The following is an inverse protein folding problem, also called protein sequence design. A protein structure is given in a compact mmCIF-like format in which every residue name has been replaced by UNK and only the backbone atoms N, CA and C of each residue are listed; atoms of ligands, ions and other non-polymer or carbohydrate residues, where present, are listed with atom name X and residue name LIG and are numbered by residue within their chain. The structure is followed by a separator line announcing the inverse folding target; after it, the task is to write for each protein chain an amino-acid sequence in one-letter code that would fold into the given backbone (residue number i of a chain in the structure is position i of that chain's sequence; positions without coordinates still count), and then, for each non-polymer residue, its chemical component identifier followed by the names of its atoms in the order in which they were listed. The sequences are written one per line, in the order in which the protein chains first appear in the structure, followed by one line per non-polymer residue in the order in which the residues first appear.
data_IF_821585642517
#
_entry.id   IF_821585642517
#
_cell.length_a   1.000
_cell.length_b   1.000
_cell.length_c   1.000
_cell.angle_alpha   90.00
_cell.angle_beta   90.00
_cell.angle_gamma   90.00
#
_symmetry.space_group_name_H-M   'P 1'
#
loop_
_entity.id
_entity.type
_entity.pdbx_description
1 polymer ?
#
# COMPACT_ATOMS: atom_id res chain seq x y z
N UNK A 1 -3.93 6.16 -18.28
CA UNK A 1 -5.43 6.00 -17.75
C UNK A 1 -5.88 5.76 -17.15
N UNK A 2 -6.83 6.21 -16.31
CA UNK A 2 -7.55 6.00 -15.25
C UNK A 2 -8.58 6.45 -15.09
N UNK A 3 -9.45 6.00 -14.00
CA UNK A 3 -10.53 7.19 -13.10
C UNK A 3 -10.31 7.04 -11.99
N UNK A 4 -10.84 7.98 -11.27
CA UNK A 4 -10.93 8.30 -9.62
C UNK A 4 -12.31 8.44 -9.24
N UNK A 5 -12.83 7.55 -7.88
CA UNK A 5 -14.24 8.07 -7.38
C UNK A 5 -14.06 8.41 -6.40
N UNK A 6 -14.59 9.33 -5.28
CA UNK A 6 -14.95 9.43 -4.16
C UNK A 6 -16.22 9.71 -3.69
N UNK A 7 -16.39 9.07 -2.80
CA UNK A 7 -18.07 9.07 -1.87
C UNK A 7 -17.52 9.33 -0.56
N UNK A 8 -18.60 10.31 0.02
CA UNK A 8 -18.89 10.51 1.46
C UNK A 8 -20.34 10.77 1.68
N UNK A 9 -20.55 9.90 2.78
CA UNK A 9 -22.26 9.88 3.14
C UNK A 9 -21.99 9.92 5.12
N UNK A 10 -23.05 10.64 5.28
CA UNK A 10 -23.38 10.76 7.22
C UNK A 10 -24.95 11.11 7.04
N UNK A 11 -25.02 9.08 7.15
CA UNK A 11 -26.77 9.17 7.26
C UNK A 11 -27.04 9.05 8.95
N UNK A 12 -25.96 9.65 9.58
CA UNK A 12 -26.08 9.54 11.23
C UNK A 12 -25.21 10.85 11.92
N UNK A 13 -25.87 12.02 12.70
CA UNK A 13 -24.72 12.76 13.17
C UNK A 13 -23.44 11.94 13.60
N UNK A 14 -23.53 11.19 13.98
CA UNK A 14 -22.07 10.25 15.07
C UNK A 14 -21.40 9.06 14.07
N UNK A 15 -21.77 9.36 12.69
CA UNK A 15 -21.15 8.23 11.33
C UNK A 15 -21.49 8.94 10.14
N UNK A 16 -19.84 8.65 9.64
CA UNK A 16 -19.65 9.59 8.29
C UNK A 16 -19.14 8.08 7.92
N UNK A 17 -19.40 7.52 6.85
CA UNK A 17 -18.94 6.47 5.68
C UNK A 17 -18.13 6.97 4.82
N UNK A 18 -17.00 6.80 4.37
CA UNK A 18 -15.86 7.44 3.14
C UNK A 18 -15.47 6.54 2.33
N UNK A 19 -15.15 6.40 1.08
CA UNK A 19 -14.53 5.43 0.53
C UNK A 19 -13.93 6.53 -0.90
N UNK A 20 -12.98 5.93 -1.45
CA UNK A 20 -11.98 6.26 -2.65
C UNK A 20 -11.79 4.79 -3.47
N UNK A 21 -12.03 4.90 -4.69
CA UNK A 21 -11.71 3.99 -5.95
C UNK A 21 -10.47 4.58 -6.56
N UNK A 22 -9.44 4.08 -6.97
CA UNK A 22 -8.20 4.79 -8.40
C UNK A 22 -8.46 3.27 -8.76
N UNK A 23 -8.69 3.68 -10.35
CA UNK A 23 -8.44 2.26 -11.56
C UNK A 23 -7.77 3.21 -12.17
N UNK A 24 -6.75 2.33 -12.36
CA UNK A 24 -5.46 2.56 -13.44
C UNK A 24 -4.98 1.35 -14.40
N UNK A 25 -4.91 1.94 -15.94
CA UNK A 25 -4.00 0.94 -16.71
C UNK A 25 -2.85 1.87 -17.27
N UNK A 26 -2.09 1.40 -16.66
CA UNK A 26 -0.29 2.30 -16.78
C UNK A 26 0.42 1.23 -17.89
N UNK A 27 0.65 1.51 -19.02
CA UNK A 27 1.18 0.44 -20.63
C UNK A 27 2.52 1.63 -21.26
N UNK A 28 3.50 0.58 -21.31
CA UNK A 28 4.55 0.89 -21.68
C UNK A 28 4.93 0.58 -23.37
N UNK A 29 4.44 1.34 -24.24
CA UNK A 29 4.68 0.51 -25.44
C UNK A 29 6.13 0.37 -26.09
N UNK A 30 6.22 -0.15 -27.08
CA UNK A 30 7.21 -0.50 -27.38
C UNK A 30 8.74 -0.70 -26.71
N UNK A 31 8.78 -1.34 -25.23
CA UNK A 31 9.39 -1.24 -24.28
C UNK A 31 10.71 -2.60 -24.83
N UNK A 32 11.67 -2.29 -25.09
CA UNK A 32 13.26 -2.90 -24.59
C UNK A 32 13.67 -3.01 -23.43
N UNK A 33 13.68 -4.37 -22.90
CA UNK A 33 14.65 -4.47 -21.93
C UNK A 33 15.86 -4.84 -22.22
N UNK A 34 17.23 -4.57 -21.59
CA UNK A 34 17.98 -5.03 -21.52
C UNK A 34 18.91 -6.04 -20.44
N UNK A 35 18.71 -7.30 -20.64
CA UNK A 35 19.05 -8.35 -19.86
C UNK A 35 20.54 -8.62 -19.83
N UNK A 36 20.78 -8.65 -18.29
CA UNK A 36 21.93 -9.04 -18.28
C UNK A 36 22.23 -10.42 -19.00
N UNK A 37 23.31 -10.39 -19.26
CA UNK A 37 23.94 -11.98 -19.71
C UNK A 37 24.60 -12.70 -18.81
N UNK A 38 24.88 -13.79 -17.92
CA UNK A 38 25.88 -13.86 -17.02
C UNK A 38 27.11 -14.23 -17.58
N UNK A 39 28.22 -14.43 -17.07
CA UNK A 39 30.02 -14.42 -17.98
C UNK A 39 30.22 -13.99 -19.50
N UNK A 40 29.05 -13.06 -19.68
CA UNK A 40 29.47 -12.32 -20.56
C UNK A 40 29.31 -10.97 -20.36
N UNK A 41 30.35 -9.56 -20.52
CA UNK A 41 29.83 -8.00 -20.63
C UNK A 41 29.21 -7.58 -21.45
N UNK A 42 28.15 -8.59 -21.55
CA UNK A 42 27.28 -8.22 -22.39
C UNK A 42 25.50 -8.42 -22.27
N UNK A 43 25.03 -7.45 -22.89
CA UNK A 43 23.30 -7.51 -23.05
C UNK A 43 22.44 -7.80 -23.80
N UNK A 44 21.26 -8.60 -23.42
CA UNK A 44 20.64 -8.57 -24.64
C UNK A 44 19.63 -7.90 -24.45
N UNK A 45 18.76 -7.88 -25.66
CA UNK A 45 17.69 -6.88 -26.11
C UNK A 45 16.73 -7.92 -25.89
N UNK A 46 15.42 -7.37 -25.44
CA UNK A 46 14.33 -8.54 -25.05
C UNK A 46 12.94 -7.31 -25.57
N UNK A 47 12.54 -7.36 -26.47
CA UNK A 47 11.24 -6.73 -27.28
C UNK A 47 10.01 -6.89 -26.67
N UNK A 48 9.38 -5.75 -26.05
CA UNK A 48 8.16 -6.02 -25.29
C UNK A 48 6.78 -5.15 -26.64
N UNK A 49 5.82 -5.24 -27.00
CA UNK A 49 5.07 -4.49 -27.80
C UNK A 49 4.64 -3.72 -26.96
N UNK A 50 4.38 -4.16 -25.36
CA UNK A 50 3.49 -3.71 -24.80
C UNK A 50 3.60 -3.99 -23.23
N UNK A 51 3.34 -3.45 -22.06
CA UNK A 51 3.94 -3.76 -21.30
C UNK A 51 3.11 -2.97 -19.66
N UNK A 52 3.04 -3.36 -18.86
CA UNK A 52 2.35 -3.04 -17.51
C UNK A 52 3.64 -2.35 -16.64
N UNK A 53 3.64 -0.85 -16.33
CA UNK A 53 4.48 -0.18 -15.98
C UNK A 53 4.63 -0.73 -14.36
N UNK A 54 6.20 -0.89 -13.82
CA UNK A 54 6.33 -1.33 -12.96
C UNK A 54 5.58 -0.26 -11.47
N UNK A 55 5.59 -0.95 -10.36
CA UNK A 55 4.72 0.05 -9.08
C UNK A 55 3.63 0.70 -9.66
N UNK A 56 2.73 0.06 -10.42
CA UNK A 56 1.44 0.82 -10.92
C UNK A 56 0.62 -0.11 -10.58
N UNK A 57 -0.03 -0.22 -9.50
CA UNK A 57 -1.24 -1.31 -9.26
C UNK A 57 -2.68 -0.69 -10.26
N UNK A 58 -3.46 -1.72 -10.82
CA UNK A 58 -4.59 -1.34 -11.01
C UNK A 58 -5.43 -1.43 -10.66
N UNK A 59 -5.43 -0.91 -9.59
CA UNK A 59 -6.58 -0.45 -8.01
C UNK A 59 -6.01 -0.42 -7.17
N UNK A 60 -6.60 1.32 -6.71
CA UNK A 60 -6.33 1.15 -4.99
C UNK A 60 -7.60 1.59 -4.58
N UNK A 61 -8.12 1.31 -3.28
CA UNK A 61 -9.19 1.17 -3.20
C UNK A 61 -9.02 1.87 -1.01
N UNK A 62 -10.08 2.78 -0.40
CA UNK A 62 -9.79 2.31 0.63
C UNK A 62 -11.08 3.49 1.06
N UNK A 63 -11.71 2.31 2.14
CA UNK A 63 -12.61 3.18 3.11
C UNK A 63 -12.71 2.95 3.96
N UNK A 64 -13.21 4.28 4.52
CA UNK A 64 -13.28 4.49 6.26
C UNK A 64 -14.69 4.85 7.17
N UNK A 65 -14.62 4.29 8.10
CA UNK A 65 -15.80 4.61 9.16
C UNK A 65 -15.13 5.63 9.83
N UNK A 66 -15.74 7.08 10.42
CA UNK A 66 -15.95 7.51 11.26
C UNK A 66 -17.05 7.72 12.26
N UNK A 67 -16.88 7.35 13.48
CA UNK A 67 -17.92 7.16 14.64
C UNK A 67 -17.59 8.15 15.59
N UNK A 68 -18.19 9.16 15.87
CA UNK A 68 -17.87 10.28 16.72
C UNK A 68 -19.22 10.42 18.13
N UNK A 69 -19.00 10.20 19.40
CA UNK A 69 -19.71 10.63 20.46
C UNK A 69 -19.15 11.03 21.83
N UNK A 70 -19.79 12.08 22.21
CA UNK A 70 -19.56 12.79 23.31
C UNK A 70 -18.20 12.68 23.66
N UNK A 71 -17.05 13.30 22.71
CA UNK A 71 -16.00 13.07 22.83
C UNK A 71 -15.08 12.15 22.82
N UNK A 72 -16.12 10.73 22.18
CA UNK A 72 -15.00 9.60 21.75
C UNK A 72 -14.86 9.58 20.50
N UNK A 73 -14.25 9.15 19.51
CA UNK A 73 -14.08 9.59 17.91
C UNK A 73 -13.30 7.70 17.71
N UNK A 74 -14.10 7.37 16.70
CA UNK A 74 -13.34 6.03 16.39
C UNK A 74 -13.18 5.80 14.77
N UNK A 75 -11.80 5.65 14.57
CA UNK A 75 -11.70 5.72 13.10
C UNK A 75 -11.49 4.29 12.50
N UNK A 76 -12.69 3.36 11.85
CA UNK A 76 -12.00 2.64 11.03
C UNK A 76 -11.25 2.87 9.56
N UNK A 77 -10.06 2.47 9.29
CA UNK A 77 -9.40 3.03 7.63
C UNK A 77 -9.18 1.54 7.01
N UNK A 78 -9.66 0.88 6.07
CA UNK A 78 -9.58 0.23 5.58
C UNK A 78 -9.14 0.12 3.91
N UNK A 79 -7.28 0.26 3.73
CA UNK A 79 -6.74 0.17 2.34
C UNK A 79 -6.69 -1.53 1.59
N UNK A 80 -6.69 -1.21 0.61
CA UNK A 80 -6.26 -2.25 -0.72
C UNK A 80 -5.97 -1.87 -1.93
N UNK A 81 -4.78 -2.65 -2.13
CA UNK A 81 -3.77 -2.40 -3.35
C UNK A 81 -4.44 -3.69 -4.26
N UNK A 82 -3.94 -3.21 -5.40
CA UNK A 82 -3.36 -4.64 -6.42
C UNK A 82 -2.23 -4.94 -6.22
N UNK A 83 -2.05 -5.85 -7.13
CA UNK A 83 -0.79 -6.71 -7.49
C UNK A 83 -0.48 -5.54 -8.57
N UNK A 84 1.01 -5.59 -8.08
CA UNK A 84 2.29 -4.56 -8.57
C UNK A 84 3.37 -5.57 -9.67
N UNK A 85 4.04 -4.95 -10.66
CA UNK A 85 4.92 -5.78 -10.92
C UNK A 85 6.31 -5.28 -10.42
N UNK A 86 7.26 -5.31 -10.10
CA UNK A 86 8.61 -5.25 -9.80
C UNK A 86 9.12 -4.78 -10.90
N UNK A 87 9.33 -5.46 -12.01
CA UNK A 87 10.06 -4.44 -13.52
C UNK A 87 9.08 -4.55 -14.30
N UNK A 88 9.24 -3.53 -15.45
CA UNK A 88 8.48 -3.86 -17.09
C UNK A 88 8.41 -4.82 -17.70
N UNK A 89 8.64 -6.32 -17.21
CA UNK A 89 8.24 -7.05 -17.71
C UNK A 89 6.87 -7.94 -17.78
N UNK A 90 6.08 -7.36 -17.13
CA UNK A 90 4.67 -8.38 -16.50
C UNK A 90 4.72 -9.13 -16.35
N UNK A 91 5.67 -9.76 -15.90
CA UNK A 91 6.08 -11.52 -15.03
C UNK A 91 5.64 -12.13 -13.65
N UNK A 92 4.25 -12.03 -13.91
CA UNK A 92 3.17 -12.64 -12.62
C UNK A 92 4.40 -13.19 -11.34
N UNK A 93 5.82 -13.72 -12.01
CA UNK A 93 6.47 -14.83 -10.92
C UNK A 93 7.22 -13.02 -10.34
N UNK A 94 7.29 -12.28 -10.86
CA UNK A 94 8.21 -10.69 -10.18
C UNK A 94 7.56 -9.69 -10.09
N UNK A 95 6.30 -10.24 -9.17
CA UNK A 95 5.33 -9.03 -8.53
C UNK A 95 5.22 -9.42 -7.08
N UNK A 96 4.14 -8.43 -6.41
CA UNK A 96 3.94 -8.18 -5.83
C UNK A 96 2.94 -8.31 -5.00
N UNK A 97 2.31 -9.44 -4.61
CA UNK A 97 0.70 -9.83 -4.43
C UNK A 97 -0.03 -8.94 -3.82
N UNK A 98 -1.51 -8.74 -4.55
CA UNK A 98 -2.59 -7.75 -3.98
C UNK A 98 -2.68 -8.05 -2.54
N UNK A 99 -2.91 -6.95 -1.16
CA UNK A 99 -2.97 -6.78 -0.29
C UNK A 99 -4.13 -6.10 0.08
N UNK A 100 -4.35 -6.28 1.39
CA UNK A 100 -5.19 -4.82 2.56
C UNK A 100 -4.70 -5.10 3.66
N UNK A 101 -4.96 -3.87 4.16
CA UNK A 101 -4.28 -3.40 5.59
C UNK A 101 -5.65 -3.05 6.40
N UNK A 102 -6.08 -3.04 7.37
CA UNK A 102 -6.81 -2.12 8.07
C UNK A 102 -6.39 -1.79 9.63
N UNK A 103 -6.96 -0.50 10.22
CA UNK A 103 -6.30 0.28 11.11
C UNK A 103 -7.53 0.39 12.16
N UNK A 104 -7.17 0.95 13.15
CA UNK A 104 -8.24 1.66 14.07
C UNK A 104 -7.69 2.62 14.55
N UNK A 105 -8.33 3.95 14.04
CA UNK A 105 -7.72 4.88 15.67
C UNK A 105 -8.88 5.25 16.10
N UNK A 106 -8.31 5.33 17.45
CA UNK A 106 -9.46 5.51 18.90
C UNK A 106 -9.19 6.51 19.60
N UNK A 107 -9.61 7.87 20.02
CA UNK A 107 -9.24 9.22 20.71
C UNK A 107 -10.14 9.36 21.27
N UNK A 108 -10.52 9.96 22.78
CA UNK A 108 -11.24 10.18 23.65
C UNK A 108 -10.47 11.76 24.24
N UNK A 109 -11.73 12.57 23.92
CA UNK A 109 -11.29 13.82 24.38
C UNK A 109 -11.89 14.48 25.62
N UNK A 110 -11.03 14.66 26.73
CA UNK A 110 -11.67 15.02 27.98
C UNK A 110 -11.42 16.69 28.16
N UNK A 111 -12.64 17.30 28.29
CA UNK A 111 -12.69 18.73 28.60
C UNK A 111 -13.05 18.84 29.85
N UNK A 112 -11.70 19.80 30.43
CA UNK A 112 -11.26 20.06 31.59
C UNK A 112 -12.90 21.17 32.58
N UNK A 113 -13.83 21.22 33.11
CA UNK A 113 -14.60 22.15 33.55
C UNK A 113 -13.82 22.57 34.63
N UNK A 114 -13.23 21.84 35.54
CA UNK A 114 -12.37 22.83 36.69
C UNK A 114 -10.89 22.88 36.16
N UNK A 115 -10.32 24.10 36.27
CA UNK A 115 -8.63 24.22 35.60
C UNK A 115 -8.12 23.79 37.00
N UNK A 116 -7.51 22.59 36.94
CA UNK A 116 -6.63 22.22 37.73
C UNK A 116 -5.54 22.67 37.26
N UNK A 117 -4.41 23.18 37.68
CA UNK A 117 -3.20 23.54 37.53
C UNK A 117 -2.94 24.33 35.93
N UNK A 118 -4.08 24.68 36.11
CA UNK A 118 -4.27 25.25 34.02
C UNK A 118 -4.55 24.51 33.03
N UNK A 119 -4.94 23.31 33.40
CA UNK A 119 -5.31 22.45 32.29
C UNK A 119 -6.85 22.62 31.86
N UNK A 120 -6.51 22.83 30.54
CA UNK A 120 -8.32 22.69 29.90
C UNK A 120 -8.76 21.07 29.30
N UNK A 121 -7.47 20.54 29.14
CA UNK A 121 -8.43 19.31 28.60
C UNK A 121 -6.91 18.24 28.19
N UNK A 122 -7.28 17.03 28.32
CA UNK A 122 -6.74 15.91 27.66
C UNK A 122 -7.40 15.37 26.17
N UNK A 123 -6.65 15.23 25.25
CA UNK A 123 -6.61 13.62 24.45
C UNK A 123 -5.84 12.59 24.75
N UNK A 124 -6.91 11.45 25.29
CA UNK A 124 -6.33 10.43 25.06
C UNK A 124 -6.23 9.18 23.28
N UNK A 125 -4.80 9.28 23.22
CA UNK A 125 -5.08 8.24 21.45
C UNK A 125 -4.66 6.76 21.45
N UNK A 126 -5.36 6.05 20.87
CA UNK A 126 -4.82 4.86 20.92
C UNK A 126 -4.63 4.22 19.14
N UNK A 127 -3.81 3.83 18.35
CA UNK A 127 -3.34 3.86 17.17
C UNK A 127 -3.19 2.15 17.13
N UNK A 128 -4.41 1.70 16.30
CA UNK A 128 -4.33 -0.21 16.44
C UNK A 128 -4.21 -0.04 14.82
N UNK A 129 -2.70 -0.45 14.23
CA UNK A 129 -2.18 -0.75 12.67
C UNK A 129 -2.28 -2.22 12.69
N UNK A 130 -2.89 -2.86 11.09
CA UNK A 130 -2.82 -3.58 11.01
C UNK A 130 -3.64 -5.34 11.87
N UNK A 131 -4.79 -4.47 12.08
CA UNK A 131 -5.65 -5.37 12.79
C UNK A 131 -5.64 -6.66 12.59
N UNK A 132 -5.40 -6.65 11.49
CA UNK A 132 -5.64 -8.39 11.04
C UNK A 132 -4.89 -9.47 11.08
N UNK A 133 -3.41 -8.44 11.49
CA UNK A 133 -1.56 -8.91 11.83
C UNK A 133 -1.48 -9.26 10.12
N UNK A 134 -1.82 -9.01 8.66
CA UNK A 134 -2.03 -9.60 7.71
C UNK A 134 0.01 -9.66 7.41
N UNK A 135 0.40 -10.29 7.12
CA UNK A 135 1.94 -10.45 6.56
C UNK A 135 2.01 -10.11 4.87
N UNK A 136 2.28 -8.90 4.56
CA UNK A 136 2.63 -8.80 3.36
C UNK A 136 4.06 -7.53 2.61
N UNK A 137 4.18 -7.27 1.57
CA UNK A 137 5.21 -7.01 1.24
C UNK A 137 5.00 -5.15 0.39
N UNK A 138 4.64 -3.84 0.52
CA UNK A 138 4.23 -2.96 -0.19
C UNK A 138 5.16 -2.38 -1.33
N UNK A 139 6.65 -3.41 -1.17
CA UNK A 139 7.79 -2.96 -2.07
C UNK A 139 8.66 -3.96 -2.08
N UNK A 140 9.54 -4.07 -3.17
CA UNK A 140 10.50 -4.88 -3.19
C UNK A 140 11.57 -4.80 -4.63
N UNK A 141 12.65 -5.57 -4.64
CA UNK A 141 13.45 -5.25 -6.07
C UNK A 141 13.41 -6.95 -6.25
N UNK A 142 13.97 -6.66 -7.82
CA UNK A 142 14.11 -8.02 -8.77
C UNK A 142 15.80 -7.56 -9.56
N UNK A 143 16.16 -8.72 -9.58
CA UNK A 143 17.52 -8.86 -10.25
C UNK A 143 17.09 -9.96 -11.18
N UNK A 144 17.38 -9.66 -12.29
CA UNK A 144 17.53 -11.09 -13.44
C UNK A 144 18.88 -10.90 -14.39
N UNK A 145 19.21 -12.63 -14.88
CA UNK A 145 20.27 -12.55 -15.65
C UNK A 145 19.89 -13.61 -16.37
N UNK A 146 20.62 -13.69 -17.87
CA UNK A 146 20.17 -14.82 -18.81
C UNK A 146 21.67 -15.80 -18.42
N UNK A 147 21.25 -16.95 -17.79
CA UNK A 147 22.46 -17.72 -17.31
C UNK A 147 23.18 -18.85 -18.86
N UNK A 148 21.99 -18.75 -19.58
CA UNK A 148 23.06 -19.31 -21.13
C UNK A 148 22.38 -18.83 -22.52
N UNK A 149 23.16 -18.66 -22.97
CA UNK A 149 23.00 -18.09 -24.51
C UNK A 149 22.34 -19.05 -25.64
N UNK A 150 21.77 -19.79 -25.13
CA UNK A 150 20.89 -20.87 -26.43
C UNK A 150 19.79 -20.36 -27.11
N UNK A 151 19.53 -19.16 -27.33
CA UNK A 151 18.86 -18.26 -27.80
C UNK A 151 17.26 -18.06 -27.17
N UNK A 152 17.42 -19.20 -26.42
CA UNK A 152 15.71 -19.24 -25.10
C UNK A 152 15.88 -18.44 -23.99
N UNK A 153 15.77 -16.48 -24.05
CA UNK A 153 16.13 -15.54 -23.26
C UNK A 153 15.20 -15.30 -22.24
N UNK A 154 13.78 -16.58 -21.99
CA UNK A 154 13.18 -16.65 -21.26
C UNK A 154 13.40 -17.90 -20.44
N UNK A 155 13.79 -18.80 -20.85
CA UNK A 155 13.60 -20.55 -20.28
C UNK A 155 14.98 -20.50 -19.41
N UNK A 156 16.27 -20.00 -19.40
CA UNK A 156 17.40 -19.87 -18.88
C UNK A 156 17.76 -18.52 -18.14
N UNK A 157 16.60 -18.02 -17.50
CA UNK A 157 16.68 -16.91 -16.81
C UNK A 157 16.89 -17.34 -14.98
N UNK A 158 17.91 -16.43 -14.70
CA UNK A 158 17.91 -16.61 -12.99
C UNK A 158 17.00 -15.40 -12.33
N UNK A 159 16.31 -15.11 -11.64
CA UNK A 159 15.44 -14.57 -11.18
C UNK A 159 15.95 -14.31 -9.61
N UNK A 160 16.31 -13.27 -9.09
CA UNK A 160 15.83 -13.37 -7.33
C UNK A 160 15.13 -11.82 -7.20
N UNK A 161 14.06 -11.91 -6.39
CA UNK A 161 13.65 -11.14 -5.64
C UNK A 161 13.86 -10.87 -3.96
N UNK A 162 13.47 -9.78 -3.57
CA UNK A 162 13.56 -9.43 -2.16
C UNK A 162 12.39 -8.55 -2.12
N UNK A 163 11.65 -8.98 -1.32
CA UNK A 163 10.59 -8.43 -0.37
C UNK A 163 10.70 -7.39 0.29
N UNK A 164 10.22 -6.15 0.74
CA UNK A 164 10.18 -5.05 1.73
C UNK A 164 9.19 -5.58 2.83
N UNK A 165 8.99 -5.86 3.83
CA UNK A 165 7.82 -6.73 4.48
C UNK A 165 7.43 -5.73 5.42
N UNK A 166 5.98 -4.92 5.24
CA UNK A 166 5.52 -4.38 6.32
C UNK A 166 5.46 -5.12 8.05
N UNK A 167 5.39 -4.09 8.76
CA UNK A 167 4.94 -4.29 10.32
C UNK A 167 3.24 -5.47 10.19
N UNK A 168 3.66 -6.18 10.66
CA UNK A 168 2.41 -6.76 11.70
C UNK A 168 0.91 -5.71 12.59
N UNK A 169 0.42 -6.86 12.90
CA UNK A 169 -0.03 -5.86 14.41
C UNK A 169 1.53 -5.50 14.98
N UNK A 170 0.53 -4.37 15.59
CA UNK A 170 1.07 -2.87 16.21
C UNK A 170 0.50 -1.88 16.60
N UNK A 171 0.54 -1.81 17.93
CA UNK A 171 -0.48 -0.14 18.79
C UNK A 171 0.63 0.85 19.26
N UNK A 172 -0.17 1.80 19.48
CA UNK A 172 0.54 3.29 19.56
C UNK A 172 -0.50 4.19 20.61
N UNK A 173 -0.34 4.17 21.87
CA UNK A 173 -0.91 4.83 22.44
C UNK A 173 -0.40 6.69 22.69
N UNK A 174 -0.99 7.63 22.68
CA UNK A 174 -0.57 8.84 22.97
C UNK A 174 -1.58 9.61 24.22
N UNK A 175 -1.30 10.34 24.51
CA UNK A 175 -1.65 11.74 25.68
C UNK A 175 -1.30 12.91 25.39
N UNK A 176 -2.09 13.83 25.11
CA UNK A 176 -2.19 15.31 24.84
C UNK A 176 -2.69 15.83 25.68
N UNK A 177 -1.89 17.03 25.96
CA UNK A 177 -2.35 17.71 27.51
C UNK A 177 -2.67 19.00 26.85
N UNK A 178 -3.87 20.08 26.92
CA UNK A 178 -3.98 21.23 26.86
C UNK A 178 -3.89 22.41 27.74
N UNK A 179 -3.32 23.00 27.76
CA UNK A 179 -3.62 24.16 28.81
C UNK A 179 -3.70 26.06 28.74
#
# INVERSE_FOLDING_TARGET
MGAEIEAGWSPLSWLTVEGNAALSRNIIKDFDEMASVDWESSFRKIHYNHSTLAFSPSAILNGMLNLHYKGFEAVWHTNFVSRQYLDNTENVTRSLPCYSQTNINLSYTLCSTKHIAGLKGAVFGLNLNNIFNRHYAASGWVYSSILDNNGHPNENRYTQIGFIPMAGFNMMGSVTLKF
#
